data_IF_462204233191
#
_entry.id   IF_462204233191
#
_cell.length_a   1.000
_cell.length_b   1.000
_cell.length_c   1.000
_cell.angle_alpha   90.00
_cell.angle_beta   90.00
_cell.angle_gamma   90.00
#
_symmetry.space_group_name_H-M   'P 1'
#
loop_
_entity.id
_entity.type
_entity.pdbx_description
1 polymer ?
#
# COMPACT_ATOMS: atom_id res chain seq x y z
N UNK A 1 4.33 17.57 -16.01
CA UNK A 1 3.21 16.69 -15.95
C UNK A 1 2.48 16.45 -14.41
N UNK A 2 1.53 16.12 -14.24
CA UNK A 2 1.24 15.32 -12.55
C UNK A 2 1.42 14.19 -12.70
N UNK A 3 1.91 13.93 -11.95
CA UNK A 3 1.95 12.43 -11.47
C UNK A 3 0.76 11.86 -10.99
N UNK A 4 0.77 10.57 -10.62
CA UNK A 4 -0.33 9.66 -10.00
C UNK A 4 -0.53 8.60 -9.82
N UNK A 5 -1.11 7.83 -9.00
CA UNK A 5 -1.18 6.56 -8.47
C UNK A 5 -2.44 5.87 -9.56
N UNK A 6 -2.54 5.05 -10.53
CA UNK A 6 -3.31 4.41 -11.00
C UNK A 6 -3.36 2.86 -11.09
N UNK A 7 -4.34 2.36 -11.39
CA UNK A 7 -4.13 0.70 -11.97
C UNK A 7 -4.60 -0.02 -13.08
N UNK A 8 -3.72 -0.85 -13.53
CA UNK A 8 -3.67 -1.75 -14.78
C UNK A 8 -4.35 -3.05 -14.29
N UNK A 9 -5.80 -3.41 -14.39
CA UNK A 9 -6.14 -5.38 -14.73
C UNK A 9 -5.30 -6.01 -14.89
N UNK A 10 -4.78 -6.80 -15.08
CA UNK A 10 -4.19 -8.14 -15.45
C UNK A 10 -5.18 -9.25 -15.38
N UNK A 11 -5.82 -9.87 -14.44
CA UNK A 11 -6.24 -10.27 -14.28
C UNK A 11 -7.44 -10.59 -13.51
N UNK A 12 -9.18 -11.16 -13.02
CA UNK A 12 -9.69 -10.34 -12.44
C UNK A 12 -10.56 -11.71 -12.51
N UNK A 13 -11.69 -11.73 -11.13
CA UNK A 13 -12.87 -12.26 -10.77
C UNK A 13 -13.99 -11.31 -10.84
N UNK A 14 -15.07 -11.66 -12.19
CA UNK A 14 -15.94 -10.80 -11.74
C UNK A 14 -16.35 -9.37 -11.92
N UNK A 15 -15.15 -8.43 -11.95
CA UNK A 15 -14.67 -7.33 -11.81
C UNK A 15 -14.28 -7.10 -10.50
N UNK A 16 -14.46 -7.77 -10.30
CA UNK A 16 -13.90 -7.13 -7.99
C UNK A 16 -12.77 -6.34 -7.62
N UNK A 17 -11.20 -7.08 -8.71
CA UNK A 17 -10.48 -6.13 -8.43
C UNK A 17 -10.30 -4.78 -9.16
N UNK A 18 -11.32 -4.93 -10.04
CA UNK A 18 -10.92 -3.56 -10.65
C UNK A 18 -12.18 -2.28 -9.97
N UNK A 19 -13.13 -2.97 -9.14
CA UNK A 19 -13.66 -1.62 -7.93
C UNK A 19 -12.95 -1.50 -6.89
N UNK A 20 -11.73 -2.45 -6.26
CA UNK A 20 -11.12 -2.59 -5.27
C UNK A 20 -9.80 -1.40 -5.65
N UNK A 21 -9.32 -1.50 -7.10
CA UNK A 21 -8.38 -0.92 -7.36
C UNK A 21 -8.33 0.24 -7.83
N UNK A 22 -9.99 0.97 -7.63
CA UNK A 22 -10.62 2.40 -7.89
C UNK A 22 -10.45 3.14 -6.67
N UNK A 23 -10.93 2.12 -5.82
CA UNK A 23 -10.95 2.99 -4.18
C UNK A 23 -9.86 3.39 -3.81
N UNK A 24 -8.54 1.96 -4.14
CA UNK A 24 -7.38 1.63 -3.34
C UNK A 24 -6.56 3.22 -3.78
N UNK A 25 -6.54 3.18 -5.01
CA UNK A 25 -6.25 3.80 -5.77
C UNK A 25 -6.60 5.52 -5.54
N UNK A 26 -7.55 5.83 -5.11
CA UNK A 26 -8.30 7.34 -4.52
C UNK A 26 -7.88 7.21 -3.73
N UNK A 27 -7.96 6.39 -2.19
CA UNK A 27 -7.38 6.42 -1.18
C UNK A 27 -6.21 7.16 -1.15
N UNK A 28 -4.96 6.30 -1.89
CA UNK A 28 -3.76 7.32 -1.76
C UNK A 28 -3.71 8.19 -2.66
N UNK A 29 -4.46 8.71 -3.77
CA UNK A 29 -4.14 10.30 -4.81
C UNK A 29 -4.99 11.39 -3.93
N UNK A 30 -5.67 10.73 -2.81
CA UNK A 30 -6.73 11.80 -1.88
C UNK A 30 -5.24 12.41 -0.81
N UNK A 31 -4.02 11.91 -0.16
CA UNK A 31 -3.26 11.96 0.65
C UNK A 31 -1.74 12.91 0.23
N UNK A 32 -1.64 11.99 -1.70
CA UNK A 32 -0.36 12.19 -1.85
C UNK A 32 -0.57 12.33 -3.73
N UNK A 33 0.75 13.08 -3.95
CA UNK A 33 1.05 13.45 -5.25
C UNK A 33 2.46 12.48 -5.24
N UNK A 34 2.43 11.29 -6.24
CA UNK A 34 3.76 10.36 -6.22
C UNK A 34 4.82 10.93 -6.44
N UNK A 35 5.88 10.62 -6.38
CA UNK A 35 7.33 11.10 -7.19
C UNK A 35 7.66 10.74 -8.24
N UNK A 36 6.72 9.79 -8.98
CA UNK A 36 6.52 9.26 -10.04
C UNK A 36 5.30 8.12 -10.06
N UNK A 37 5.29 8.79 -11.77
CA UNK A 37 3.63 7.75 -11.61
C UNK A 37 3.64 6.10 -11.68
N UNK A 38 2.55 5.94 -10.60
CA UNK A 38 2.78 4.54 -9.94
C UNK A 38 1.29 3.79 -10.95
N UNK A 39 1.89 2.56 -11.85
CA UNK A 39 0.49 1.93 -11.96
C UNK A 39 1.14 0.77 -10.96
N UNK A 40 -0.44 0.21 -10.11
CA UNK A 40 -0.55 -0.83 -9.60
C UNK A 40 -1.05 -2.03 -10.46
N UNK A 41 -0.63 -3.16 -10.80
CA UNK A 41 -0.82 -4.09 -11.59
C UNK A 41 -1.38 -5.12 -10.94
N UNK A 42 -2.68 -5.76 -10.97
CA UNK A 42 -3.63 -6.17 -10.18
C UNK A 42 -4.23 -7.61 -11.19
N UNK A 43 -3.80 -8.43 -10.22
CA UNK A 43 -4.10 -9.82 -10.92
C UNK A 43 -4.60 -10.82 -9.46
N UNK A 44 -4.98 -12.10 -10.14
CA UNK A 44 -5.11 -12.86 -9.50
C UNK A 44 -4.38 -14.58 -9.76
N UNK A 45 -4.73 -15.46 -8.19
CA UNK A 45 -3.87 -16.65 -7.87
C UNK A 45 -4.52 -17.26 -7.53
N UNK A 46 -4.35 -18.54 -7.27
CA UNK A 46 -5.20 -20.02 -6.76
C UNK A 46 -4.50 -20.31 -5.44
N UNK A 47 -4.60 -20.54 -4.49
CA UNK A 47 -4.37 -21.14 -3.48
C UNK A 47 -5.45 -21.81 -2.51
N UNK A 48 -4.88 -22.92 -1.95
CA UNK A 48 -5.75 -23.28 -0.56
C UNK A 48 -5.31 -22.99 0.43
N UNK A 49 -3.94 -22.49 0.49
CA UNK A 49 -3.61 -21.77 1.45
C UNK A 49 -4.33 -20.72 2.07
N UNK A 50 -3.71 -20.07 3.59
CA UNK A 50 -4.14 -18.91 3.55
C UNK A 50 -4.00 -17.41 3.40
N UNK A 51 -2.75 -17.48 2.53
CA UNK A 51 -2.67 -15.94 1.88
C UNK A 51 -3.76 -15.23 1.42
N UNK A 52 -3.82 -14.27 1.46
CA UNK A 52 -4.35 -13.27 0.95
C UNK A 52 -4.32 -12.37 -0.15
N UNK A 53 -3.18 -11.87 -0.09
CA UNK A 53 -2.95 -11.00 -1.07
C UNK A 53 -1.32 -11.42 -1.59
N UNK A 54 -0.63 -10.85 -2.23
CA UNK A 54 0.66 -10.69 -2.64
C UNK A 54 1.04 -9.64 -3.25
N UNK A 55 1.87 -9.00 -2.63
CA UNK A 55 3.18 -7.84 -3.42
C UNK A 55 4.25 -8.56 -3.86
N UNK A 56 4.27 -8.57 -5.02
CA UNK A 56 6.36 -8.00 -5.66
C UNK A 56 6.93 -7.20 -6.00
N UNK A 57 8.15 -7.35 -6.01
CA UNK A 57 8.95 -6.48 -5.56
C UNK A 57 8.90 -5.44 -7.06
N UNK A 58 8.51 -3.96 -6.95
CA UNK A 58 8.06 -3.00 -7.78
C UNK A 58 9.03 -2.57 -9.03
N UNK A 59 9.01 -2.68 -10.05
CA UNK A 59 10.19 -2.45 -10.60
C UNK A 59 10.00 -1.17 -11.98
N UNK A 60 10.62 -0.29 -12.66
CA UNK A 60 10.59 1.20 -13.23
C UNK A 60 11.06 0.98 -14.63
N UNK A 61 10.04 1.43 -15.50
CA UNK A 61 10.20 1.58 -16.54
C UNK A 61 9.81 3.33 -17.48
N UNK A 62 10.92 3.74 -18.29
CA UNK A 62 10.49 5.23 -18.73
C UNK A 62 10.17 6.17 -17.48
N UNK A 63 10.22 5.92 -15.93
CA UNK A 63 9.82 6.78 -15.37
C UNK A 63 9.09 6.76 -14.60
N UNK A 64 8.20 5.39 -14.90
CA UNK A 64 6.79 4.88 -14.26
C UNK A 64 6.98 3.26 -13.55
N UNK A 65 6.78 3.95 -12.36
CA UNK A 65 6.76 2.96 -11.20
C UNK A 65 6.02 1.57 -11.91
N UNK A 66 5.93 0.25 -11.56
CA UNK A 66 4.82 -0.66 -11.44
C UNK A 66 4.79 -1.45 -10.27
N UNK A 67 3.59 -1.73 -9.29
CA UNK A 67 3.93 -2.35 -8.20
C UNK A 67 2.44 -3.55 -7.99
N UNK A 68 3.48 -4.57 -8.86
CA UNK A 68 2.34 -5.94 -9.05
C UNK A 68 1.61 -6.81 -7.49
N UNK A 69 0.58 -6.80 -8.00
CA UNK A 69 -0.24 -7.17 -7.18
C UNK A 69 -1.19 -8.34 -7.43
N UNK A 70 -0.93 -9.66 -6.26
CA UNK A 70 -1.81 -10.72 -6.72
C UNK A 70 -3.04 -11.18 -5.69
N UNK A 71 -4.11 -11.11 -6.19
CA UNK A 71 -5.21 -11.47 -4.84
C UNK A 71 -5.54 -13.13 -5.38
N UNK A 72 -5.87 -13.64 -3.89
CA UNK A 72 -6.08 -15.23 -4.10
C UNK A 72 -7.60 -15.26 -4.14
N UNK A 73 -8.00 -15.49 -5.34
CA UNK A 73 -9.40 -15.97 -6.03
C UNK A 73 -10.09 -16.58 -4.50
N UNK A 74 -9.70 -17.34 -3.70
CA UNK A 74 -10.60 -17.63 -2.49
C UNK A 74 -10.80 -16.84 -1.60
N UNK A 75 -10.58 -16.06 -1.61
CA UNK A 75 -10.41 -14.74 -0.80
C UNK A 75 -11.76 -13.57 -1.40
N UNK A 76 -11.27 -13.73 -3.06
CA UNK A 76 -12.38 -13.00 -3.35
C UNK A 76 -13.45 -13.30 -3.48
N UNK A 77 -14.02 -14.49 -3.32
CA UNK A 77 -15.55 -15.09 -3.19
C UNK A 77 -16.07 -14.92 -1.39
N UNK A 78 -15.16 -14.54 -0.66
CA UNK A 78 -15.41 -14.48 0.91
C UNK A 78 -15.63 -12.87 1.00
N UNK A 79 -14.67 -11.75 0.33
CA UNK A 79 -14.83 -10.48 0.92
C UNK A 79 -16.08 -9.90 0.24
N UNK A 80 -15.94 -8.64 0.91
CA UNK A 80 -16.55 -7.88 0.00
C UNK A 80 -15.62 -6.46 -0.62
N UNK A 81 -16.23 -5.38 -1.11
CA UNK A 81 -15.11 -4.59 -2.16
C UNK A 81 -14.61 -3.63 -1.22
N UNK A 82 -14.61 -3.37 -0.11
CA UNK A 82 -14.01 -2.87 0.86
C UNK A 82 -13.14 -3.87 1.58
N UNK A 83 -13.52 -4.73 1.69
CA UNK A 83 -12.09 -5.89 2.55
C UNK A 83 -11.27 -5.99 1.39
N UNK A 84 -11.44 -6.29 0.14
CA UNK A 84 -10.85 -6.73 -1.04
C UNK A 84 -9.81 -4.68 -0.99
N UNK A 85 -10.52 -4.06 -1.00
CA UNK A 85 -9.70 -2.46 -1.42
C UNK A 85 -8.66 -2.36 -0.22
N UNK A 86 -9.16 -2.75 1.12
CA UNK A 86 -8.40 -2.27 2.66
C UNK A 86 -6.46 -3.13 1.86
N UNK A 87 -6.74 -4.31 1.67
CA UNK A 87 -5.35 -5.38 0.88
C UNK A 87 -5.20 -4.52 -0.01
N UNK A 88 -5.62 -3.85 -0.65
CA UNK A 88 -4.84 -3.87 -1.91
C UNK A 88 -4.47 -1.88 -1.49
N UNK A 89 -4.68 -1.28 -0.73
CA UNK A 89 -4.37 -0.27 -0.06
C UNK A 89 -2.85 -0.21 0.61
N UNK A 90 -3.16 -1.57 1.73
CA UNK A 90 -1.55 -1.84 2.24
C UNK A 90 -0.72 -2.03 1.12
N UNK A 91 -1.34 -2.89 0.15
CA UNK A 91 -0.37 -3.28 -0.85
C UNK A 91 0.54 -2.20 -1.49
N UNK A 92 -0.47 -1.29 -2.03
CA UNK A 92 0.27 0.12 -2.35
C UNK A 92 1.37 0.98 -1.67
N UNK A 93 1.04 0.49 -0.46
CA UNK A 93 1.58 1.14 0.73
C UNK A 93 3.01 0.47 0.87
N UNK A 94 2.83 -0.55 0.34
CA UNK A 94 4.88 -1.09 0.05
C UNK A 94 5.34 -0.40 -0.99
N UNK A 95 3.92 -0.75 -2.43
CA UNK A 95 4.70 0.43 -3.80
C UNK A 95 5.28 1.13 -3.72
N UNK A 96 4.94 2.46 -2.59
CA UNK A 96 5.11 3.61 -2.63
C UNK A 96 6.10 3.67 -1.65
N UNK A 97 6.84 2.63 -0.71
CA UNK A 97 8.35 2.65 -0.24
C UNK A 97 8.11 1.89 0.88
N UNK A 98 7.35 1.33 1.57
CA UNK A 98 7.51 0.57 3.35
C UNK A 98 8.10 -0.76 3.18
N UNK A 99 8.86 -0.99 3.35
CA UNK A 99 9.58 -2.22 3.30
C UNK A 99 10.59 -2.48 2.71
N UNK A 100 10.73 -1.83 1.60
CA UNK A 100 11.96 -1.73 0.56
C UNK A 100 13.39 -0.94 1.91
N UNK A 101 14.24 -0.79 0.32
CA UNK A 101 15.78 -1.15 0.83
C UNK A 101 15.58 0.81 1.65
N UNK A 102 15.43 1.61 1.09
CA UNK A 102 14.35 2.65 1.62
C UNK A 102 14.36 3.08 3.20
N UNK A 103 13.25 1.99 3.48
CA UNK A 103 12.89 1.99 4.72
C UNK A 103 13.53 1.65 5.85
N UNK A 104 14.22 0.51 5.59
CA UNK A 104 15.29 -0.40 6.11
C UNK A 104 16.34 0.54 6.54
N UNK A 105 16.46 1.86 5.85
CA UNK A 105 17.49 2.58 6.69
C UNK A 105 17.08 3.70 7.43
N UNK A 106 15.86 3.95 7.48
CA UNK A 106 14.79 4.81 8.36
C UNK A 106 15.24 4.10 10.05
N UNK A 107 15.09 2.83 10.01
CA UNK A 107 15.42 2.90 11.62
C UNK A 107 15.90 1.68 12.41
N UNK A 108 15.98 1.60 13.57
CA UNK A 108 17.28 0.48 14.05
C UNK A 108 16.87 -0.69 13.99
N UNK A 109 17.61 -1.75 13.28
CA UNK A 109 17.28 -2.72 12.54
C UNK A 109 16.90 -3.86 14.11
N UNK A 110 17.75 -3.52 15.40
CA UNK A 110 17.19 -4.23 16.12
C UNK A 110 16.09 -4.01 17.01
N UNK A 111 16.12 -2.92 17.39
CA UNK A 111 15.14 -1.79 18.13
C UNK A 111 13.61 -1.40 17.28
N UNK A 112 13.93 -1.36 16.03
CA UNK A 112 12.57 -1.16 15.26
C UNK A 112 12.31 0.33 15.35
N UNK A 113 13.07 1.24 16.54
CA UNK A 113 12.73 2.60 16.56
C UNK A 113 13.43 3.16 15.52
N UNK A 114 12.36 4.33 14.66
CA UNK A 114 12.92 5.90 13.69
C UNK A 114 14.60 6.29 14.07
N UNK A 115 15.09 6.63 13.48
CA UNK A 115 16.80 7.31 13.66
C UNK A 115 16.15 8.79 13.84
N UNK A 116 16.44 9.70 15.07
CA UNK A 116 16.37 10.79 14.74
C UNK A 116 16.40 11.69 14.01
N UNK A 117 17.16 11.26 12.96
CA UNK A 117 17.26 12.40 11.70
C UNK A 117 15.49 12.57 11.14
N UNK A 118 15.52 11.32 11.49
CA UNK A 118 13.80 10.98 10.53
C UNK A 118 12.74 11.84 11.34
N UNK A 119 13.17 11.24 12.61
CA UNK A 119 11.92 12.01 13.60
C UNK A 119 12.06 13.52 13.73
N UNK A 120 13.08 13.78 13.51
CA UNK A 120 13.04 15.75 13.39
C UNK A 120 12.03 15.72 11.85
N UNK A 121 12.13 15.16 10.73
CA UNK A 121 11.26 15.49 9.60
C UNK A 121 9.71 14.88 9.59
N UNK A 122 9.64 13.73 10.63
CA UNK A 122 8.51 13.31 10.77
C UNK A 122 8.03 13.04 12.49
N UNK A 123 7.91 14.12 12.96
CA UNK A 123 7.64 13.72 14.32
C UNK A 123 7.40 12.47 15.13
N UNK A 124 6.12 12.32 14.69
CA UNK A 124 5.49 10.86 15.09
C UNK A 124 5.93 9.67 14.75
N UNK A 125 6.95 9.78 14.15
CA UNK A 125 7.78 8.30 13.91
C UNK A 125 8.54 7.86 15.12
N UNK A 126 8.73 8.94 16.36
CA UNK A 126 9.09 8.99 17.73
C UNK A 126 8.49 7.93 18.37
N UNK A 127 6.61 7.84 18.02
CA UNK A 127 5.67 6.91 18.64
C UNK A 127 6.14 5.52 18.03
N UNK A 128 6.11 5.43 16.78
CA UNK A 128 6.27 4.46 16.05
C UNK A 128 7.37 3.19 16.23
N UNK A 129 7.27 2.32 15.94
CA UNK A 129 8.43 0.98 15.78
C UNK A 129 8.45 -0.04 14.57
N UNK A 130 9.13 -0.03 14.31
CA UNK A 130 8.74 -1.19 12.75
C UNK A 130 8.82 -2.85 13.62
N UNK A 131 8.16 -3.53 12.89
CA UNK A 131 8.20 -4.90 13.31
C UNK A 131 9.50 -5.59 13.20
N UNK A 132 9.70 -6.70 14.42
CA UNK A 132 11.36 -7.08 14.41
C UNK A 132 11.26 -8.46 14.54
N UNK A 133 10.08 -9.27 14.62
CA UNK A 133 9.42 -10.43 15.11
C UNK A 133 8.87 -11.25 13.83
N UNK A 134 8.67 -12.21 13.48
CA UNK A 134 7.49 -13.12 12.48
C UNK A 134 8.97 -13.48 11.29
N UNK A 135 8.75 -13.73 9.98
CA UNK A 135 9.06 -14.16 9.30
C UNK A 135 9.64 -12.79 8.58
N UNK A 136 10.23 -13.52 7.11
CA UNK A 136 11.06 -12.13 6.37
C UNK A 136 10.14 -11.97 5.10
N UNK A 137 9.11 -12.21 5.25
CA UNK A 137 7.35 -11.07 5.06
C UNK A 137 6.87 -10.50 5.58
N UNK A 138 7.39 -10.31 6.50
CA UNK A 138 6.31 -9.24 8.00
C UNK A 138 7.99 -8.55 8.73
N UNK A 139 9.04 -8.93 9.06
CA UNK A 139 9.78 -8.25 9.75
C UNK A 139 10.27 -7.45 9.03
N UNK A 140 10.77 -6.48 9.26
CA UNK A 140 11.40 -4.99 8.68
C UNK A 140 10.34 -4.03 8.13
N UNK A 141 8.73 -4.68 7.26
CA UNK A 141 8.41 -4.57 6.12
C UNK A 141 6.98 -3.54 6.80
N UNK A 142 6.93 -3.93 8.23
CA UNK A 142 5.72 -3.85 8.48
C UNK A 142 5.42 -2.86 10.18
N UNK A 143 4.75 -2.15 10.45
CA UNK A 143 4.75 -1.63 11.91
C UNK A 143 4.56 -3.08 12.82
N UNK A 144 5.09 -2.68 14.07
CA UNK A 144 4.83 -3.44 15.30
C UNK A 144 3.78 -4.06 15.46
N UNK A 145 2.94 -5.40 15.38
CA UNK A 145 2.21 -6.07 15.28
C UNK A 145 1.59 -6.26 17.06
N UNK A 146 2.73 -5.97 17.84
CA UNK A 146 2.23 -6.22 19.17
C UNK A 146 1.44 -4.67 19.86
N UNK A 147 2.15 -3.30 19.24
CA UNK A 147 1.81 -2.27 19.38
C UNK A 147 1.02 -1.70 18.35
N UNK A 148 1.06 -1.70 17.41
CA UNK A 148 -0.19 -1.19 16.22
C UNK A 148 -1.48 -1.71 15.74
N UNK A 149 -1.65 -3.16 16.15
CA UNK A 149 -2.22 -4.08 15.57
C UNK A 149 -3.48 -3.94 14.60
N UNK A 150 -4.41 -3.08 14.75
CA UNK A 150 -5.35 -2.37 13.73
C UNK A 150 -4.84 -1.41 12.58
N UNK A 151 -3.07 -1.73 12.57
CA UNK A 151 -3.07 -0.18 11.72
C UNK A 151 -2.77 -0.93 10.41
N UNK A 152 -3.19 -0.10 9.23
CA UNK A 152 -3.26 -0.55 8.38
C UNK A 152 -2.32 -1.62 7.48
N UNK A 153 -0.92 -0.70 8.20
CA UNK A 153 0.68 -1.50 7.47
C UNK A 153 1.13 -2.45 8.44
N UNK A 154 0.63 -3.06 9.39
CA UNK A 154 0.92 -4.39 10.17
C UNK A 154 0.55 -5.73 8.87
N UNK A 155 1.55 -6.56 9.14
CA UNK A 155 1.64 -7.44 8.25
C UNK A 155 0.61 -8.79 8.42
N UNK A 156 -0.46 -8.48 9.14
CA UNK A 156 -1.37 -9.22 9.42
C UNK A 156 -2.85 -8.72 8.89
N UNK A 157 -4.06 -9.18 8.61
CA UNK A 157 -4.90 -8.62 8.08
C UNK A 157 -6.05 -8.55 9.03
N UNK A 158 -6.44 -7.03 9.48
CA UNK A 158 -7.34 -7.53 10.29
C UNK A 158 -9.11 -7.03 10.01
N UNK A 159 -10.65 -7.17 10.13
CA UNK A 159 -11.59 -6.48 9.40
C UNK A 159 -11.19 -5.30 9.89
N UNK A 160 -10.90 -4.70 11.28
CA UNK A 160 -11.56 -3.18 11.79
C UNK A 160 -10.15 -2.19 11.48
N UNK A 161 -9.43 -2.49 10.35
CA UNK A 161 -8.25 -1.56 10.14
C UNK A 161 -8.54 -0.37 10.24
N UNK A 162 -7.49 0.28 11.30
CA UNK A 162 -7.14 1.87 11.42
C UNK A 162 -6.39 2.46 10.66
N UNK A 163 -5.76 3.40 10.20
CA UNK A 163 -4.84 4.40 9.58
C UNK A 163 -4.29 5.44 10.69
N UNK A 164 -3.15 5.08 11.12
CA UNK A 164 -2.47 6.20 11.70
C UNK A 164 -2.14 7.10 10.54
N UNK A 165 -2.00 8.98 11.63
CA UNK A 165 -1.23 9.87 10.49
C UNK A 165 -0.13 9.85 10.21
N UNK A 166 0.65 8.87 10.65
CA UNK A 166 2.49 8.89 10.69
C UNK A 166 2.49 8.14 9.44
N UNK A 167 1.05 7.06 8.81
CA UNK A 167 1.34 6.01 7.63
C UNK A 167 1.26 6.73 6.28
N UNK A 168 0.96 8.08 6.63
CA UNK A 168 0.30 8.49 5.40
C UNK A 168 1.74 10.20 5.81
N UNK A 169 2.40 10.52 7.02
CA UNK A 169 3.65 11.70 6.65
C UNK A 169 4.38 10.79 6.23
N UNK A 170 4.84 9.21 7.04
CA UNK A 170 6.40 9.15 6.39
C UNK A 170 6.77 8.71 4.81
N UNK A 171 5.35 8.80 4.05
CA UNK A 171 5.63 8.94 2.51
C UNK A 171 6.14 10.08 2.13
N UNK A 172 6.76 11.07 2.46
CA UNK A 172 7.21 12.27 2.61
C UNK A 172 8.85 11.97 2.36
N UNK A 173 9.41 10.60 3.81
CA UNK A 173 10.40 10.50 3.28
C UNK A 173 10.96 9.25 2.13
N UNK A 174 10.35 9.35 1.22
CA UNK A 174 9.97 8.52 0.51
C UNK A 174 10.29 9.39 -0.79
N UNK A 175 10.12 10.76 -0.77
CA UNK A 175 9.68 11.90 -1.76
C UNK A 175 8.77 11.65 -2.39
N UNK A 176 7.53 11.24 -2.20
CA UNK A 176 5.97 11.54 -2.76
C UNK A 176 5.90 12.97 -1.64
N UNK A 177 4.74 13.47 -2.25
CA UNK A 177 4.39 15.11 -1.76
C UNK A 177 2.78 14.73 -0.88
N UNK A 178 3.12 14.67 0.64
CA UNK A 178 1.56 14.54 0.97
C UNK A 178 0.80 15.96 1.21
N UNK A 179 -0.12 15.72 0.36
CA UNK A 179 -1.31 16.92 -0.14
C UNK A 179 -2.32 17.40 0.93
N UNK A 180 -2.81 16.23 1.62
CA UNK A 180 -3.41 16.37 2.65
C UNK A 180 -2.90 15.35 3.79
N UNK A 181 -3.26 15.90 4.99
CA UNK A 181 -2.81 15.13 5.99
C UNK A 181 -3.88 14.48 6.63
N UNK A 182 -3.83 13.27 7.36
CA UNK A 182 -4.54 12.91 7.99
C UNK A 182 -4.78 13.05 9.57
N UNK A 183 -5.80 13.70 10.19
CA UNK A 183 -6.19 14.24 10.85
C UNK A 183 -5.81 13.76 12.92
N UNK A 184 -6.24 12.73 12.63
CA UNK A 184 -6.61 11.72 13.64
C UNK A 184 -6.04 10.15 13.03
N UNK A 185 -6.16 9.50 13.95
CA UNK A 185 -6.29 7.28 13.45
C UNK A 185 -7.75 7.53 13.51
N UNK A 186 -8.09 7.20 12.02
CA UNK A 186 -9.72 6.64 11.04
C UNK A 186 -9.96 5.37 10.79
N UNK A 187 -11.09 4.62 11.03
CA UNK A 187 -10.65 3.50 10.55
C UNK A 187 -11.00 3.52 9.05
N UNK A 188 -10.43 2.60 8.60
CA UNK A 188 -9.87 2.68 6.81
C UNK A 188 -11.22 2.50 6.30
N UNK A 189 -12.54 2.37 6.49
CA UNK A 189 -13.69 2.01 5.75
C UNK A 189 -14.13 3.26 6.04
N UNK A 190 -14.19 4.21 6.67
CA UNK A 190 -14.49 5.33 6.56
C UNK A 190 -13.52 6.50 5.88
N UNK A 191 -12.30 5.99 5.51
CA UNK A 191 -11.56 6.30 4.10
C UNK A 191 -12.08 6.44 3.24
N UNK A 192 -12.06 4.74 2.84
CA UNK A 192 -12.65 4.53 1.51
C UNK A 192 -13.93 4.95 1.68
N UNK A 193 -14.95 4.69 2.11
CA UNK A 193 -16.13 5.64 1.95
C UNK A 193 -16.07 7.08 1.61
N UNK A 194 -15.40 7.81 2.29
CA UNK A 194 -14.76 9.73 1.91
C UNK A 194 -14.27 9.22 0.49
N UNK A 195 -13.00 8.65 0.29
CA UNK A 195 -12.67 8.61 -0.97
C UNK A 195 -13.59 8.14 -2.39
N UNK A 196 -14.50 7.21 -2.11
CA UNK A 196 -15.54 7.01 -3.47
C UNK A 196 -16.17 8.06 -4.00
N UNK A 197 -16.39 9.19 -2.86
CA UNK A 197 -16.62 9.97 -3.31
C UNK A 197 -16.02 11.25 -4.13
N UNK A 198 -14.83 11.20 -4.36
CA UNK A 198 -13.66 11.70 -4.73
C UNK A 198 -13.48 11.38 -6.28
N UNK A 199 -13.82 11.41 -7.62
CA UNK A 199 -13.88 11.13 -8.46
C UNK A 199 -12.47 12.05 -9.16
N UNK A 200 -11.41 11.33 -8.90
CA UNK A 200 -10.51 12.27 -9.78
C UNK A 200 -10.59 12.34 -10.85
N UNK A 201 -10.47 13.48 -11.83
CA UNK A 201 -11.09 13.83 -13.11
C UNK A 201 -9.67 13.70 -13.77
N UNK A 202 -8.59 13.08 -13.75
CA UNK A 202 -7.35 12.59 -14.41
C UNK A 202 -7.13 11.64 -15.90
N UNK A 203 -8.37 11.31 -15.80
CA UNK A 203 -8.52 10.41 -16.76
C UNK A 203 -7.66 10.62 -18.06
N UNK A 204 -7.70 11.98 -18.57
CA UNK A 204 -7.17 12.01 -19.67
C UNK A 204 -5.05 11.93 -19.29
N UNK A 205 -5.30 12.10 -17.97
CA UNK A 205 -3.25 11.65 -17.65
C UNK A 205 -3.22 10.05 -17.61
N UNK A 206 -4.01 9.57 -17.08
CA UNK A 206 -4.45 7.95 -17.25
C UNK A 206 -4.13 7.59 -18.59
N UNK A 207 -4.75 7.71 -19.68
CA UNK A 207 -4.88 7.34 -21.05
C UNK A 207 -3.59 6.93 -21.61
N UNK A 208 -2.79 8.20 -20.90
CA UNK A 208 -1.26 8.78 -21.68
C UNK A 208 -0.07 7.48 -21.05
N UNK A 209 -0.27 6.70 -20.08
CA UNK A 209 0.11 6.33 -19.41
C UNK A 209 0.48 4.78 -20.17
N UNK A 210 1.63 4.33 -20.52
CA UNK A 210 2.11 3.15 -20.43
C UNK A 210 1.85 1.95 -19.71
N UNK A 211 0.87 1.57 -19.73
CA UNK A 211 0.26 0.11 -18.91
C UNK A 211 0.44 -1.29 -19.43
N UNK A 212 1.53 -1.15 -20.46
CA UNK A 212 1.44 -2.75 -21.41
C UNK A 212 2.76 -3.12 -20.50
N UNK A 213 3.97 -2.45 -20.18
CA UNK A 213 4.98 -3.17 -20.07
C UNK A 213 5.30 -3.91 -18.25
N UNK A 214 5.60 -5.01 -18.94
CA UNK A 214 5.82 -6.30 -17.90
C UNK A 214 7.15 -6.52 -17.62
N UNK A 215 7.69 -7.24 -16.30
CA UNK A 215 8.65 -7.32 -15.77
C UNK A 215 8.30 -8.71 -14.50
N UNK A 216 8.92 -9.65 -14.78
CA UNK A 216 8.92 -11.16 -13.94
C UNK A 216 9.27 -10.76 -12.66
N UNK A 217 9.02 -10.48 -11.48
CA UNK A 217 9.74 -10.17 -9.88
C UNK A 217 9.74 -10.80 -9.15
N UNK A 218 10.26 -11.28 -8.18
CA UNK A 218 10.32 -11.72 -7.05
C UNK A 218 8.92 -11.25 -6.21
N UNK A 219 8.41 -12.16 -5.80
CA UNK A 219 7.31 -12.08 -3.87
C UNK A 219 8.29 -11.79 -3.41
N UNK A 220 7.74 -10.39 -2.66
CA UNK A 220 8.14 -9.95 -1.13
C UNK A 220 7.34 -10.62 -0.14
N UNK A 221 6.26 -10.35 -0.12
CA UNK A 221 4.99 -10.34 0.57
C UNK A 221 3.66 -11.24 0.27
N UNK A 222 3.56 -12.01 1.36
CA UNK A 222 2.38 -12.43 1.38
C UNK A 222 1.56 -12.15 2.74
N UNK A 223 0.46 -11.56 2.38
CA UNK A 223 -0.27 -11.25 3.44
C UNK A 223 -1.23 -12.24 4.05
N UNK A 224 -1.18 -12.42 5.24
CA UNK A 224 -2.28 -13.22 5.89
C UNK A 224 -3.45 -12.80 6.36
N UNK A 225 -4.60 -13.49 7.08
CA UNK A 225 -5.15 -13.20 8.33
C UNK A 225 -4.05 -13.70 9.77
#
# INVERSE_FOLDING_TARGET
>A
MTTLITYDIVSDKDGKLKEAAKIACNFWNRFLIPKTSIIVRLGVFESKGFVIARAYKPYSNKGIVYGPIEFNVKYLDLYDALDIAGTVIHEIGHTLGIGWDKWKDLFGRYTGEFKPEYTKEVPDLQHMTVETSFGPGTQYSHWDEERFNLELMTGFKDPMEEVLPVTIAVMQLFGHRVIEELARLTGLDELMEQADGVVFSKAGDVEKIDKSHTEETEIMEELYF
#
